data_IF_567939606457
#
_entry.id   IF_567939606457
#
_cell.length_a   1.000
_cell.length_b   1.000
_cell.length_c   1.000
_cell.angle_alpha   90.00
_cell.angle_beta   90.00
_cell.angle_gamma   90.00
#
_symmetry.space_group_name_H-M   'P 1'
#
loop_
_entity.id
_entity.type
_entity.pdbx_description
1 polymer ?
#
# COMPACT_ATOMS: atom_id res chain seq x y z
N UNK A 1 -48.33 15.79 30.49
CA UNK A 1 -48.26 14.98 29.45
C UNK A 1 -47.66 15.39 28.43
N UNK A 2 -47.11 16.87 27.83
CA UNK A 2 -46.68 17.37 26.63
C UNK A 2 -45.17 17.17 26.84
N UNK A 3 -44.57 16.75 27.90
CA UNK A 3 -43.26 16.74 28.12
C UNK A 3 -42.90 15.18 27.95
N UNK A 4 -43.81 14.24 28.54
CA UNK A 4 -43.72 12.38 28.45
C UNK A 4 -43.96 12.14 26.68
N UNK A 5 -44.78 13.09 25.49
CA UNK A 5 -44.47 12.77 24.50
C UNK A 5 -43.58 13.18 23.84
N UNK A 6 -43.05 14.33 23.83
CA UNK A 6 -41.63 14.62 23.61
C UNK A 6 -40.15 14.00 23.88
N UNK A 7 -40.34 13.44 24.64
CA UNK A 7 -39.67 12.12 25.53
C UNK A 7 -39.56 11.24 24.43
N UNK A 8 -40.84 10.56 24.27
CA UNK A 8 -41.33 9.50 23.65
C UNK A 8 -40.91 9.46 22.18
N UNK A 9 -41.20 10.16 21.59
CA UNK A 9 -40.82 10.71 20.00
C UNK A 9 -39.36 10.80 20.08
N UNK A 10 -38.36 11.26 20.93
CA UNK A 10 -37.05 11.54 21.17
C UNK A 10 -36.04 10.17 21.50
N UNK A 11 -36.68 9.57 21.86
CA UNK A 11 -36.50 7.90 21.93
C UNK A 11 -36.40 7.07 20.77
N UNK A 12 -37.54 7.15 20.51
CA UNK A 12 -38.19 6.46 18.80
C UNK A 12 -37.11 6.93 17.91
N UNK A 13 -37.42 8.35 17.78
CA UNK A 13 -36.13 8.54 16.54
C UNK A 13 -34.59 7.65 16.80
N UNK A 14 -33.84 8.36 17.92
CA UNK A 14 -33.26 7.61 18.24
C UNK A 14 -32.85 6.16 17.76
N UNK A 15 -33.82 5.26 18.60
CA UNK A 15 -33.80 4.15 18.29
C UNK A 15 -33.80 3.59 16.50
N UNK A 16 -34.49 4.44 16.19
CA UNK A 16 -34.81 3.75 14.82
C UNK A 16 -33.79 4.68 13.87
N UNK A 17 -32.92 5.62 14.00
CA UNK A 17 -31.84 6.46 13.50
C UNK A 17 -30.09 4.87 14.06
N UNK A 18 -30.29 4.30 15.05
CA UNK A 18 -29.46 3.52 15.35
C UNK A 18 -29.39 1.84 14.87
N UNK A 19 -30.67 1.23 14.55
CA UNK A 19 -31.12 0.23 13.62
C UNK A 19 -31.31 0.96 12.18
N UNK A 20 -31.33 1.63 11.46
CA UNK A 20 -31.20 1.96 9.93
C UNK A 20 -29.49 1.91 9.94
N UNK A 21 -28.73 2.92 10.90
CA UNK A 21 -27.50 2.82 10.72
C UNK A 21 -26.49 1.06 11.17
N UNK A 22 -27.51 0.38 11.92
CA UNK A 22 -26.76 -1.05 11.75
C UNK A 22 -27.07 -1.92 10.97
N UNK A 23 -28.29 -1.71 10.34
CA UNK A 23 -29.05 -2.32 8.74
C UNK A 23 -27.64 -1.50 7.63
N UNK A 24 -27.26 -0.83 7.78
CA UNK A 24 -26.53 -0.11 6.41
C UNK A 24 -25.43 -0.42 6.77
N UNK A 25 -24.35 -0.85 7.46
CA UNK A 25 -23.27 -1.23 8.03
C UNK A 25 -23.37 -2.89 7.63
N UNK A 26 -23.76 -3.52 7.82
CA UNK A 26 -24.16 -5.00 7.42
C UNK A 26 -24.28 -5.20 5.67
N UNK A 27 -24.86 -4.27 5.22
CA UNK A 27 -25.78 -4.33 4.05
C UNK A 27 -24.41 -3.62 3.32
N UNK A 28 -23.66 -2.50 3.29
CA UNK A 28 -22.36 -2.22 3.30
C UNK A 28 -21.18 -3.20 2.72
N UNK A 29 -20.70 -3.64 3.85
CA UNK A 29 -19.94 -5.41 4.06
C UNK A 29 -20.47 -6.74 3.17
N UNK A 30 -21.14 -7.06 3.22
CA UNK A 30 -22.19 -7.86 2.32
C UNK A 30 -22.10 -7.74 0.77
N UNK A 31 -22.27 -6.18 0.68
CA UNK A 31 -22.62 -5.73 -0.80
C UNK A 31 -21.08 -5.63 -1.67
N UNK A 32 -19.98 -5.35 -0.31
CA UNK A 32 -18.42 -4.92 -0.93
C UNK A 32 -18.07 -6.40 -0.91
N UNK A 33 -18.30 -7.48 -0.08
CA UNK A 33 -17.99 -9.04 -0.44
C UNK A 33 -18.28 -9.35 -1.66
N UNK A 34 -19.73 -9.07 -1.84
CA UNK A 34 -20.63 -9.47 -3.06
C UNK A 34 -20.15 -9.11 -4.32
N UNK A 35 -19.32 -8.13 -4.18
CA UNK A 35 -18.76 -7.07 -5.52
C UNK A 35 -20.65 -6.32 -6.42
N UNK A 36 -21.07 -6.22 -5.36
CA UNK A 36 -22.32 -5.15 -5.94
C UNK A 36 -21.86 -3.68 -5.80
N UNK A 37 -21.76 -3.22 -6.80
CA UNK A 37 -21.50 -1.98 -7.09
C UNK A 37 -22.49 -1.17 -7.02
N UNK A 38 -24.27 -1.61 -7.46
CA UNK A 38 -24.72 -0.92 -7.32
C UNK A 38 -25.67 -0.50 -5.82
N UNK A 39 -25.58 -1.69 -4.52
CA UNK A 39 -25.98 -1.77 -3.61
C UNK A 39 -24.49 -0.71 -2.94
N UNK A 40 -23.54 -0.75 -3.14
CA UNK A 40 -22.72 -0.10 -2.55
C UNK A 40 -22.86 2.20 -2.81
N UNK A 41 -23.02 2.04 -4.51
CA UNK A 41 -23.00 3.26 -4.84
C UNK A 41 -24.61 3.70 -4.26
N UNK A 42 -25.34 3.08 -4.22
CA UNK A 42 -26.52 3.45 -3.53
C UNK A 42 -26.44 4.22 -1.88
N UNK A 43 -25.32 3.14 -1.18
CA UNK A 43 -25.22 3.48 0.25
C UNK A 43 -24.45 4.90 0.63
N UNK A 44 -23.17 4.81 -0.47
CA UNK A 44 -22.88 6.02 -0.44
C UNK A 44 -23.49 7.49 -1.29
N UNK A 45 -24.20 7.37 -1.99
CA UNK A 45 -25.31 7.92 -2.38
C UNK A 45 -26.57 8.32 -0.97
N UNK A 46 -26.95 7.94 0.20
CA UNK A 46 -27.28 7.78 1.16
C UNK A 46 -26.50 8.24 2.28
N UNK A 47 -25.16 8.72 2.38
CA UNK A 47 -24.08 9.32 3.19
C UNK A 47 -23.32 8.27 4.10
N UNK A 48 -23.93 6.92 3.99
CA UNK A 48 -22.59 5.84 4.19
C UNK A 48 -21.19 6.20 4.20
N UNK A 49 -20.70 6.62 5.61
CA UNK A 49 -19.13 6.71 5.52
C UNK A 49 -18.55 5.55 4.95
N UNK A 50 -17.82 5.78 3.46
CA UNK A 50 -17.04 4.39 2.39
C UNK A 50 -15.81 4.34 3.23
N UNK A 51 -15.14 4.90 4.77
CA UNK A 51 -14.12 4.81 5.21
C UNK A 51 -14.32 3.84 6.71
N UNK A 52 -15.76 3.52 6.89
CA UNK A 52 -16.15 2.72 7.69
C UNK A 52 -15.27 1.27 7.85
N UNK A 53 -15.36 0.83 9.23
CA UNK A 53 -14.21 -0.73 9.65
C UNK A 53 -14.65 -1.00 9.88
N UNK A 54 -15.02 -2.43 9.24
CA UNK A 54 -15.49 -3.79 10.03
C UNK A 54 -14.94 -3.93 11.01
N UNK A 55 -15.53 -5.07 11.68
CA UNK A 55 -15.16 -6.01 13.22
C UNK A 55 -13.75 -5.95 13.07
N UNK A 56 -13.24 -6.13 12.03
CA UNK A 56 -11.81 -6.47 11.86
C UNK A 56 -10.66 -5.86 11.31
N UNK A 57 -11.29 -4.15 11.47
CA UNK A 57 -10.77 -2.65 11.44
C UNK A 57 -10.19 -2.60 10.24
N UNK A 58 -11.10 -3.45 8.70
CA UNK A 58 -10.77 -3.41 7.52
C UNK A 58 -11.75 -2.18 6.90
N UNK A 59 -11.72 -1.58 6.06
CA UNK A 59 -12.53 -0.66 5.36
C UNK A 59 -13.19 -1.42 4.15
N UNK A 60 -13.99 -0.95 3.35
CA UNK A 60 -14.17 -1.96 2.22
C UNK A 60 -13.74 -1.78 1.42
N UNK A 61 -12.88 -0.69 1.10
CA UNK A 61 -12.02 -0.75 -0.26
C UNK A 61 -10.68 -1.59 0.15
N UNK A 62 -10.37 -2.30 1.49
CA UNK A 62 -8.76 -3.03 1.76
C UNK A 62 -9.99 -4.50 1.51
N UNK A 63 -11.01 -4.27 2.17
CA UNK A 63 -12.04 -5.95 1.89
C UNK A 63 -11.99 -6.38 0.65
N UNK A 64 -12.59 -5.32 -0.67
CA UNK A 64 -12.44 -5.57 -2.12
C UNK A 64 -11.36 -5.86 -2.81
N UNK A 65 -9.80 -4.76 -2.26
CA UNK A 65 -8.47 -5.55 -2.67
C UNK A 65 -8.54 -7.03 -1.98
N UNK A 66 -8.79 -7.57 -1.00
CA UNK A 66 -8.59 -8.96 -1.20
C UNK A 66 -8.72 -9.90 -1.44
N UNK A 67 -10.49 -9.75 -1.57
CA UNK A 67 -11.05 -10.20 -2.09
C UNK A 67 -11.66 -10.10 -3.75
N UNK A 68 -11.88 -10.66 -4.77
CA UNK A 68 -12.30 -10.26 -6.23
C UNK A 68 -13.62 -9.24 -6.22
N UNK A 69 -13.05 -8.64 -5.47
CA UNK A 69 -14.72 -7.38 -5.69
C UNK A 69 -14.30 -5.74 -6.89
N UNK A 70 -13.67 -6.51 -8.15
CA UNK A 70 -13.13 -5.18 -9.01
C UNK A 70 -14.04 -4.44 -8.86
N UNK A 71 -15.78 -4.84 -9.16
CA UNK A 71 -16.84 -3.93 -9.71
C UNK A 71 -16.71 -2.36 -8.36
N UNK A 72 -16.74 -3.10 -7.16
CA UNK A 72 -16.61 -2.38 -5.77
C UNK A 72 -15.46 -1.45 -5.80
N UNK A 73 -14.77 -1.96 -6.27
CA UNK A 73 -12.80 -1.11 -6.27
C UNK A 73 -13.33 0.27 -6.88
N UNK A 74 -13.82 -0.15 -7.79
CA UNK A 74 -13.60 0.89 -8.75
C UNK A 74 -14.95 1.90 -7.90
N UNK A 75 -15.78 1.54 -7.54
CA UNK A 75 -16.78 2.33 -7.29
C UNK A 75 -16.66 3.46 -6.06
N UNK A 76 -15.54 2.42 -4.98
CA UNK A 76 -15.02 3.22 -4.17
C UNK A 76 -14.05 4.18 -4.15
N UNK A 77 -13.02 4.02 -5.39
CA UNK A 77 -11.97 4.75 -5.65
C UNK A 77 -12.88 5.65 -6.24
N UNK A 78 -14.17 5.77 -7.10
CA UNK A 78 -14.42 6.72 -7.60
C UNK A 78 -15.28 8.27 -6.85
N UNK A 79 -15.32 7.48 -5.70
CA UNK A 79 -15.88 8.22 -4.08
C UNK A 79 -15.06 9.34 -3.88
N UNK A 80 -15.24 10.70 -3.92
CA UNK A 80 -14.40 11.78 -3.24
C UNK A 80 -14.63 11.30 -1.58
N UNK A 81 -15.03 10.94 -1.18
CA UNK A 81 -15.21 10.75 0.11
C UNK A 81 -14.37 9.70 0.50
N UNK A 82 -14.20 8.79 -0.30
CA UNK A 82 -12.91 7.64 0.27
C UNK A 82 -11.63 8.14 0.52
N UNK A 83 -10.87 7.62 1.15
CA UNK A 83 -9.85 7.75 2.12
C UNK A 83 -8.97 6.58 1.12
N UNK A 84 -8.19 6.79 0.33
CA UNK A 84 -7.40 5.67 -0.47
C UNK A 84 -6.61 5.06 0.81
N UNK A 85 -5.68 5.92 1.55
CA UNK A 85 -4.40 5.78 2.60
C UNK A 85 -4.98 5.47 3.44
N UNK A 86 -6.32 4.81 3.95
CA UNK A 86 -6.44 3.82 5.11
C UNK A 86 -5.65 2.05 5.49
N UNK A 87 -4.92 2.32 6.48
CA UNK A 87 -4.46 0.97 6.27
C UNK A 87 -4.99 -0.11 7.11
N UNK A 88 -4.79 -1.43 7.18
CA UNK A 88 -5.45 -2.23 8.09
C UNK A 88 -4.85 -2.91 9.32
N UNK A 89 -4.91 -3.50 10.12
CA UNK A 89 -4.33 -3.51 11.18
C UNK A 89 -2.80 -3.87 11.55
N UNK A 90 -2.21 -4.46 10.16
CA UNK A 90 -0.84 -4.61 9.88
C UNK A 90 -0.08 -3.36 9.17
N UNK A 91 -0.92 -2.66 9.03
CA UNK A 91 -0.16 -1.04 8.72
C UNK A 91 -0.29 -1.30 6.80
N UNK A 92 -0.87 -2.19 6.21
CA UNK A 92 -0.97 -2.68 5.06
C UNK A 92 -1.90 -1.35 3.85
N UNK A 93 -1.64 -0.27 3.27
CA UNK A 93 -2.29 0.11 2.34
C UNK A 93 -2.96 0.03 1.29
N UNK A 94 -3.98 0.32 1.03
CA UNK A 94 -4.59 -0.28 -0.57
C UNK A 94 -3.69 -0.22 -1.37
N UNK A 95 -2.84 0.46 -1.47
CA UNK A 95 -1.18 0.51 -2.60
C UNK A 95 -0.83 -0.36 -2.55
N UNK A 96 -0.10 -0.90 -0.89
CA UNK A 96 0.18 -1.93 -0.93
C UNK A 96 -0.11 -3.51 -1.51
N UNK A 97 -1.19 -3.24 -0.85
CA UNK A 97 -1.92 -4.58 -1.64
C UNK A 97 -2.25 -4.70 -2.65
N UNK A 98 -2.33 -3.27 -3.87
CA UNK A 98 -2.44 -3.63 -5.17
C UNK A 98 -1.30 -3.97 -5.60
N UNK A 99 -0.14 -3.27 -5.52
CA UNK A 99 1.43 -3.54 -6.25
C UNK A 99 1.81 -4.78 -5.43
N UNK A 100 1.56 -5.52 -4.04
CA UNK A 100 1.82 -7.37 -3.71
C UNK A 100 1.68 -7.95 -5.22
N UNK A 101 0.13 -7.91 -5.09
CA UNK A 101 -0.40 -8.15 -6.26
C UNK A 101 -0.54 -7.83 -7.44
N UNK A 102 0.71 -7.54 -8.03
CA UNK A 102 0.79 -6.95 -9.25
C UNK A 102 -0.51 -6.31 -10.27
N UNK A 103 -1.18 -5.96 -9.48
CA UNK A 103 -2.70 -4.97 -10.10
C UNK A 103 -1.98 -3.67 -10.54
N UNK A 104 -1.38 -3.68 -11.31
CA UNK A 104 -0.81 -2.43 -12.42
C UNK A 104 -2.08 -1.15 -12.27
N UNK A 105 -2.92 -1.52 -13.27
CA UNK A 105 -3.89 -0.33 -13.61
C UNK A 105 -4.65 0.16 -11.86
N UNK A 106 -4.90 -0.97 -11.33
CA UNK A 106 -5.42 -0.03 -9.96
C UNK A 106 -3.96 0.37 -8.99
N UNK A 107 -2.79 0.10 -9.44
CA UNK A 107 -1.67 1.05 -8.66
C UNK A 107 -2.01 2.42 -9.53
N UNK A 108 -2.14 2.23 -10.87
CA UNK A 108 -2.12 4.14 -11.31
C UNK A 108 -3.02 4.33 -11.16
N UNK A 109 -4.48 4.10 -10.93
CA UNK A 109 -5.89 4.40 -10.33
C UNK A 109 -5.65 5.07 -9.23
N UNK A 110 -5.23 3.97 -8.13
CA UNK A 110 -5.00 4.71 -6.74
C UNK A 110 -4.05 5.84 -6.62
N UNK A 111 -2.94 6.00 -7.46
CA UNK A 111 -2.00 7.26 -7.43
C UNK A 111 -2.83 8.35 -7.79
N UNK A 112 -3.51 7.96 -9.06
CA UNK A 112 -4.38 9.47 -9.47
C UNK A 112 -5.23 9.94 -8.66
N UNK A 113 -5.76 8.79 -7.40
CA UNK A 113 -6.44 9.34 -6.31
C UNK A 113 -5.50 10.12 -5.07
N UNK A 114 -4.28 10.50 -5.51
CA UNK A 114 -3.39 10.64 -4.75
C UNK A 114 -2.84 9.60 -3.50
N UNK A 115 -3.44 8.63 -3.52
CA UNK A 115 -2.64 7.77 -2.67
C UNK A 115 -0.90 7.74 -2.49
N UNK A 116 -0.89 7.74 -1.26
CA UNK A 116 0.75 8.29 -0.67
C UNK A 116 1.55 6.87 -0.88
N UNK A 117 2.64 7.20 -2.06
CA UNK A 117 3.50 6.83 -2.56
C UNK A 117 4.67 6.11 -1.29
N UNK A 118 4.57 6.67 -0.62
CA UNK A 118 5.60 7.25 1.10
C UNK A 118 4.55 7.08 2.33
N UNK A 119 5.28 6.34 3.14
CA UNK A 119 4.77 6.39 4.44
C UNK A 119 5.95 5.89 5.42
N UNK A 120 6.01 6.17 6.64
CA UNK A 120 6.69 5.59 7.59
C UNK A 120 6.64 4.03 7.42
N UNK A 121 7.60 3.26 7.40
CA UNK A 121 7.67 2.01 8.01
C UNK A 121 7.54 1.37 6.34
N UNK A 122 6.80 0.10 6.40
CA UNK A 122 6.51 -0.08 5.22
C UNK A 122 6.40 0.09 3.94
N UNK A 123 6.59 0.48 2.96
CA UNK A 123 5.85 1.22 1.98
C UNK A 123 5.62 0.17 0.08
N UNK A 124 4.73 1.01 -0.50
CA UNK A 124 4.38 0.17 -1.90
C UNK A 124 5.61 -0.42 -2.44
N UNK A 125 6.63 0.66 -2.66
CA UNK A 125 7.88 -0.41 -3.44
C UNK A 125 8.48 -1.53 -2.42
N UNK A 126 8.73 -1.69 -1.34
CA UNK A 126 8.87 -3.09 -0.21
C UNK A 126 8.28 -3.81 -0.91
N UNK A 127 6.67 -3.77 -1.13
CA UNK A 127 5.79 -5.03 -1.62
C UNK A 127 5.55 -5.17 -2.78
N UNK A 128 6.04 -4.27 -3.71
CA UNK A 128 6.36 -4.58 -5.65
C UNK A 128 7.97 -5.08 -5.57
N UNK A 129 9.07 -4.84 -4.83
CA UNK A 129 9.99 -5.67 -4.68
C UNK A 129 10.11 -7.15 -4.14
N UNK A 130 9.43 -7.36 -2.79
CA UNK A 130 9.03 -8.47 -2.46
C UNK A 130 8.25 -9.62 -3.60
N UNK A 131 7.79 -9.48 -4.41
CA UNK A 131 6.88 -9.72 -5.31
C UNK A 131 7.16 -10.41 -6.96
N UNK A 132 8.34 -8.74 -7.11
CA UNK A 132 9.23 -8.68 -8.04
C UNK A 132 8.54 -8.30 -9.07
N UNK A 133 7.64 -7.29 -9.13
CA UNK A 133 6.44 -6.29 -10.15
C UNK A 133 6.98 -5.16 -10.63
N UNK A 134 8.00 -5.67 -11.71
CA UNK A 134 9.06 -4.66 -12.75
C UNK A 134 8.41 -3.16 -12.71
N UNK A 135 7.46 -3.94 -12.95
CA UNK A 135 6.34 -2.08 -13.91
C UNK A 135 5.87 -1.47 -13.29
N UNK A 136 5.41 -2.35 -11.97
CA UNK A 136 4.65 -0.97 -10.47
C UNK A 136 6.06 -0.62 -9.79
N UNK A 137 7.20 -1.31 -10.02
CA UNK A 137 8.16 -0.98 -9.03
C UNK A 137 8.76 0.64 -9.93
N UNK A 138 8.64 0.53 -11.29
CA UNK A 138 9.05 1.79 -12.08
C UNK A 138 7.99 2.79 -11.77
N UNK A 139 6.57 2.45 -12.34
CA UNK A 139 5.44 3.20 -11.45
C UNK A 139 5.75 4.28 -10.50
N UNK A 140 5.90 3.24 -9.32
CA UNK A 140 6.44 3.92 -7.95
C UNK A 140 7.53 5.17 -7.35
N UNK A 141 8.27 4.29 -8.51
CA UNK A 141 9.96 5.06 -8.82
C UNK A 141 9.79 6.21 -9.26
N UNK A 142 9.14 6.44 -10.12
CA UNK A 142 8.40 7.83 -11.49
C UNK A 142 7.64 8.68 -10.62
N UNK A 143 6.76 8.30 -9.77
CA UNK A 143 6.16 8.93 -8.63
C UNK A 143 6.63 9.21 -7.35
N UNK A 144 8.00 8.97 -7.30
CA UNK A 144 8.89 9.56 -6.44
C UNK A 144 8.83 8.46 -4.67
N UNK A 145 8.87 7.19 -5.15
CA UNK A 145 9.06 6.12 -4.16
C UNK A 145 10.44 6.04 -3.84
N UNK A 146 10.58 6.76 -2.10
CA UNK A 146 11.87 6.39 -1.55
C UNK A 146 12.41 5.15 -2.17
N UNK A 147 13.79 4.99 -2.71
CA UNK A 147 14.12 3.96 -2.92
C UNK A 147 14.91 2.68 -1.96
N UNK A 148 15.19 3.72 -0.90
CA UNK A 148 16.02 3.17 0.39
C UNK A 148 15.65 3.40 1.42
N UNK A 149 13.88 3.42 1.25
CA UNK A 149 12.85 3.66 2.31
C UNK A 149 13.14 2.56 3.26
N UNK A 150 13.52 2.74 4.47
CA UNK A 150 13.59 1.36 5.66
C UNK A 150 12.12 1.51 6.22
N UNK A 151 11.85 0.02 6.12
CA UNK A 151 11.19 -0.37 7.17
C UNK A 151 11.08 -0.48 8.53
N UNK A 152 9.97 -0.62 9.58
CA UNK A 152 10.55 -0.61 11.01
C UNK A 152 11.79 -1.77 11.72
N UNK A 153 11.94 -2.38 10.81
CA UNK A 153 13.25 -3.21 11.45
C UNK A 153 14.72 -2.90 10.13
N UNK A 154 14.30 -1.45 9.75
CA UNK A 154 15.83 -1.07 8.76
C UNK A 154 16.15 -1.58 7.69
N UNK A 155 14.82 -2.68 7.09
CA UNK A 155 14.80 -3.49 5.89
C UNK A 155 14.40 -2.54 4.53
N UNK A 156 14.88 -2.59 3.59
CA UNK A 156 14.74 -2.17 2.52
C UNK A 156 14.37 -2.93 1.45
N UNK A 157 13.70 -2.12 0.16
CA UNK A 157 13.39 -2.70 -1.15
C UNK A 157 14.61 -3.25 -1.81
N UNK A 158 15.27 -3.07 -1.62
CA UNK A 158 16.64 -4.01 -2.56
C UNK A 158 16.66 -5.18 -1.39
N UNK A 159 16.62 -5.33 -0.25
CA UNK A 159 16.89 -6.23 0.58
C UNK A 159 15.67 -6.85 0.56
N UNK A 160 14.63 -6.74 0.10
CA UNK A 160 13.57 -7.38 0.27
C UNK A 160 13.22 -8.21 -1.16
N UNK A 161 13.41 -7.29 -2.46
CA UNK A 161 13.89 -7.84 -4.05
C UNK A 161 15.00 -9.39 -3.39
N UNK A 162 15.91 -8.65 -3.00
CA UNK A 162 17.24 -9.70 -2.88
C UNK A 162 16.75 -11.32 -1.95
N UNK A 163 15.94 -11.02 -1.51
CA UNK A 163 15.47 -12.07 -0.46
C UNK A 163 14.29 -13.04 -1.43
N UNK A 164 12.98 -12.46 -1.89
CA UNK A 164 11.67 -12.80 -2.57
C UNK A 164 11.61 -12.39 -3.75
N UNK A 165 12.17 -11.35 -4.21
CA UNK A 165 11.83 -10.72 -5.69
C UNK A 165 12.68 -11.49 -6.46
N UNK A 166 12.90 -11.10 -7.69
CA UNK A 166 13.44 -11.61 -8.64
C UNK A 166 14.75 -10.93 -9.49
N UNK A 167 15.90 -11.58 -10.27
CA UNK A 167 16.59 -11.18 -10.29
C UNK A 167 16.87 -9.56 -11.16
N UNK A 168 15.69 -9.28 -11.72
CA UNK A 168 15.45 -8.26 -12.69
C UNK A 168 14.82 -7.61 -12.11
N UNK A 169 14.47 -7.48 -10.90
CA UNK A 169 13.64 -6.41 -9.30
C UNK A 169 14.92 -5.75 -8.82
N UNK A 170 16.03 -6.60 -8.65
CA UNK A 170 17.43 -6.42 -8.02
C UNK A 170 18.33 -5.18 -9.19
N UNK A 171 18.49 -5.83 -10.47
CA UNK A 171 18.42 -5.01 -11.47
C UNK A 171 18.11 -3.70 -11.87
N UNK A 172 17.30 -3.50 -11.61
CA UNK A 172 15.95 -2.69 -11.50
C UNK A 172 16.49 -1.48 -10.52
N UNK A 173 16.31 -1.80 -9.09
CA UNK A 173 16.95 -1.28 -8.20
C UNK A 173 18.54 -0.64 -7.77
N UNK A 174 19.02 -1.38 -8.44
CA UNK A 174 20.41 -1.29 -8.61
C UNK A 174 20.73 -0.12 -9.55
N UNK A 175 20.30 -0.07 -10.68
CA UNK A 175 20.18 1.13 -12.05
C UNK A 175 19.41 2.02 -11.49
N UNK A 176 18.35 1.78 -10.39
CA UNK A 176 17.84 3.29 -10.21
C UNK A 176 18.99 3.76 -9.34
N UNK A 177 19.78 3.39 -8.77
CA UNK A 177 20.69 4.08 -7.13
C UNK A 177 20.62 3.49 -6.17
N UNK A 178 19.49 2.25 -5.88
CA UNK A 178 19.79 1.67 -4.26
C UNK A 178 21.09 1.44 -3.95
N UNK A 179 20.88 1.98 -2.64
CA UNK A 179 22.11 2.39 -1.58
C UNK A 179 22.26 0.62 -1.42
N UNK A 180 23.67 -0.35 -1.81
CA UNK A 180 23.84 -1.51 -1.50
C UNK A 180 24.35 -1.72 -0.48
N UNK A 181 24.66 -0.54 0.82
CA UNK A 181 25.67 -0.50 1.88
C UNK A 181 24.47 -0.63 2.99
N UNK A 182 23.63 -0.10 3.06
CA UNK A 182 22.60 -0.26 4.08
C UNK A 182 22.11 -1.65 4.96
N UNK A 183 22.09 -1.47 6.30
CA UNK A 183 22.37 -2.28 6.92
C UNK A 183 20.85 -2.04 7.77
N UNK A 184 20.30 -3.36 7.79
CA UNK A 184 18.89 -3.53 8.82
C UNK A 184 19.37 -3.35 10.21
N UNK A 185 18.38 -3.64 11.29
CA UNK A 185 18.94 -3.83 12.61
C UNK A 185 19.64 -5.12 13.07
N UNK A 186 19.71 -5.31 12.25
CA UNK A 186 20.58 -6.89 12.40
C UNK A 186 21.41 -7.19 11.95
N UNK A 187 22.32 -5.54 11.47
CA UNK A 187 23.33 -5.88 10.75
C UNK A 187 23.45 -5.89 9.71
N UNK A 188 22.37 -6.71 8.88
CA UNK A 188 22.42 -7.45 7.73
C UNK A 188 22.09 -6.41 6.12
N UNK A 189 23.04 -6.31 5.21
CA UNK A 189 22.85 -6.16 4.09
C UNK A 189 22.46 -6.67 2.73
N UNK A 190 21.46 -5.79 1.83
CA UNK A 190 21.21 -7.20 0.62
C UNK A 190 21.77 -7.94 0.19
N UNK A 191 23.30 -8.12 0.17
CA UNK A 191 23.77 -9.21 0.01
C UNK A 191 23.68 -10.30 1.10
N UNK A 192 23.29 -10.20 2.66
CA UNK A 192 23.12 -11.35 3.59
C UNK A 192 21.89 -11.56 2.92
N UNK A 193 20.51 -10.72 2.54
CA UNK A 193 19.49 -11.44 2.52
C UNK A 193 19.75 -12.44 1.51
N UNK A 194 20.37 -12.10 -0.01
CA UNK A 194 20.31 -12.49 -0.93
C UNK A 194 21.09 -14.24 -0.49
N UNK A 195 21.94 -14.27 0.29
CA UNK A 195 23.08 -15.42 1.00
C UNK A 195 22.22 -16.51 1.61
N UNK A 196 21.01 -15.61 2.56
CA UNK A 196 20.16 -16.17 3.14
C UNK A 196 19.45 -17.45 2.71
N UNK A 197 18.71 -17.31 1.26
CA UNK A 197 17.97 -17.93 1.09
C UNK A 197 18.95 -18.83 -0.35
N UNK A 198 20.43 -18.56 -0.60
CA UNK A 198 21.04 -19.47 -1.34
C UNK A 198 20.87 -18.48 -2.79
N UNK A 199 20.48 -17.23 -2.87
CA UNK A 199 20.89 -16.85 -4.06
C UNK A 199 21.90 -15.89 -4.64
N UNK A 200 23.45 -17.45 -4.98
CA UNK A 200 24.47 -16.76 -4.72
C UNK A 200 24.67 -15.76 -5.99
N UNK A 201 23.81 -15.80 -6.99
CA UNK A 201 23.65 -15.23 -8.43
C UNK A 201 23.51 -13.59 -8.16
N UNK A 202 22.35 -13.39 -7.23
CA UNK A 202 21.80 -12.26 -7.06
C UNK A 202 23.00 -11.48 -6.06
N UNK A 203 23.40 -12.41 -5.13
CA UNK A 203 24.68 -11.72 -3.85
C UNK A 203 25.95 -11.34 -4.60
N UNK A 204 26.23 -11.87 -5.50
CA UNK A 204 27.47 -11.76 -6.75
C UNK A 204 26.96 -10.38 -7.37
N UNK A 205 25.56 -10.24 -7.88
CA UNK A 205 25.62 -9.26 -8.76
C UNK A 205 25.45 -7.88 -7.63
N UNK A 206 24.98 -7.81 -6.41
CA UNK A 206 25.02 -6.65 -5.87
C UNK A 206 26.39 -6.18 -5.27
N UNK A 207 27.45 -7.64 -5.40
CA UNK A 207 28.45 -6.97 -4.69
C UNK A 207 29.13 -6.67 -5.93
N UNK A 208 29.19 -7.02 -6.91
CA UNK A 208 29.66 -6.27 -8.11
C UNK A 208 29.13 -5.12 -8.55
N UNK A 209 27.78 -4.16 -8.37
CA UNK A 209 27.46 -3.43 -8.81
C UNK A 209 27.83 -2.45 -7.00
N UNK A 210 27.86 -2.83 -5.86
CA UNK A 210 28.84 -2.09 -5.25
C UNK A 210 30.00 -1.67 -5.39
N UNK A 211 30.74 -2.83 -5.76
CA UNK A 211 32.33 -2.33 -6.87
C UNK A 211 32.48 -1.49 -7.36
N UNK A 212 31.68 -1.61 -8.46
CA UNK A 212 31.33 -0.52 -9.52
C UNK A 212 31.26 0.86 -8.89
N UNK A 213 30.41 1.43 -7.87
CA UNK A 213 29.92 2.23 -7.54
C UNK A 213 31.00 3.47 -6.39
N UNK A 214 32.23 2.66 -6.03
CA UNK A 214 33.00 2.55 -5.24
C UNK A 214 34.41 3.37 -6.11
N UNK A 215 34.10 2.59 -7.04
CA UNK A 215 35.82 2.75 -8.22
C UNK A 215 35.13 3.50 -9.37
N UNK A 216 33.60 4.16 -9.02
CA UNK A 216 33.33 5.52 -9.95
C UNK A 216 33.83 6.61 -9.33
N UNK A 217 34.58 7.45 -10.75
CA UNK A 217 35.11 8.55 -10.40
C UNK A 217 34.15 9.66 -9.89
N UNK A 218 34.40 10.00 -8.47
CA UNK A 218 33.79 11.18 -7.79
C UNK A 218 33.50 12.18 -8.63
N UNK A 219 32.58 12.54 -9.19
CA UNK A 219 31.81 13.48 -9.76
C UNK A 219 32.52 15.27 -9.50
N UNK A 220 33.36 15.47 -10.22
CA UNK A 220 33.67 16.88 -9.86
C UNK A 220 32.57 17.71 -9.95
N UNK A 221 32.55 18.64 -8.39
CA UNK A 221 31.74 19.60 -8.33
C UNK A 221 31.67 20.78 -9.69
N UNK A 222 30.68 20.86 -10.32
CA UNK A 222 30.81 21.94 -11.69
C UNK A 222 31.33 23.19 -11.25
N UNK A 223 31.27 23.55 -9.55
CA UNK A 223 31.68 24.68 -9.45
C UNK A 223 33.11 25.04 -8.85
N UNK A 224 34.04 23.43 -9.14
CA UNK A 224 35.13 23.95 -8.40
C UNK A 224 35.45 24.27 -6.73
N UNK A 225 34.37 24.09 -6.54
CA UNK A 225 34.63 24.23 -4.30
C UNK A 225 34.84 23.35 -3.84
N UNK A 226 35.41 23.16 -2.98
CA UNK A 226 36.01 21.64 -1.84
C UNK A 226 34.77 22.37 -0.76
#
# INVERSE_FOLDING_TARGET
MKNYIKKSIYLIVIATSFAAQAGSFEDFFRAVRGDNASSVRSLLQRGFDPNTRDEHGQTGLLIALREPSPKVIQVLIESPQTNVDLANAKDETPLMLAAIKGQQDLVTQLLKCDAAVNKTGWTPLHYAATSGQLTIMKVLLDNYAFIDAQSPNGTTPLMMAAMYGSSEAVKLLLAEGADTTMKNQLGMTAVDFANKVNRSDTAAMITAAAAARANAPKAIPKDGKW
#
